data_IF_706056732725
#
_entry.id   IF_706056732725
#
_cell.length_a   1.000
_cell.length_b   1.000
_cell.length_c   1.000
_cell.angle_alpha   90.00
_cell.angle_beta   90.00
_cell.angle_gamma   90.00
#
_symmetry.space_group_name_H-M   'P 1'
#
loop_
_entity.id
_entity.type
_entity.pdbx_description
1 polymer ?
#
# COMPACT_ATOMS: atom_id res chain seq x y z
N UNK A 1 10.24 -1.46 31.73
CA UNK A 1 9.58 -2.54 32.49
C UNK A 1 8.44 -2.27 30.63
N UNK A 2 7.94 -3.61 30.71
CA UNK A 2 7.03 -3.71 29.37
C UNK A 2 5.45 -3.77 29.98
N UNK A 3 4.92 -2.99 29.44
CA UNK A 3 3.53 -3.11 29.34
C UNK A 3 2.97 -2.92 28.07
N UNK A 4 1.33 -4.42 28.21
CA UNK A 4 0.84 -4.04 26.96
C UNK A 4 -0.29 -2.95 27.07
N UNK A 5 -0.66 -2.52 25.90
CA UNK A 5 -1.26 -1.05 25.08
C UNK A 5 -1.88 -1.60 24.52
N UNK A 6 -3.49 -0.79 24.43
CA UNK A 6 -4.33 -0.93 23.36
C UNK A 6 -4.41 0.50 22.69
N UNK A 7 -4.11 0.27 21.22
CA UNK A 7 -4.51 1.55 20.83
C UNK A 7 -5.94 1.72 20.42
N UNK A 8 -6.39 2.66 21.29
CA UNK A 8 -8.14 3.08 21.19
C UNK A 8 -8.36 4.09 20.12
N UNK A 9 -7.88 4.67 19.95
CA UNK A 9 -8.20 5.64 18.82
C UNK A 9 -6.81 6.47 18.17
N UNK A 10 -7.07 6.93 17.35
CA UNK A 10 -6.67 8.02 16.21
C UNK A 10 -6.66 9.06 15.88
N UNK A 11 -6.36 10.20 16.43
CA UNK A 11 -6.67 11.90 15.79
C UNK A 11 -6.66 11.92 14.25
N UNK A 12 -7.45 12.07 13.67
CA UNK A 12 -8.32 11.66 12.21
C UNK A 12 -7.43 12.87 11.11
N UNK A 13 -7.69 14.32 11.65
CA UNK A 13 -6.85 15.01 11.35
C UNK A 13 -5.32 15.27 11.31
N UNK A 14 -4.37 15.44 12.49
CA UNK A 14 -3.32 15.40 12.58
C UNK A 14 -2.75 13.42 11.34
N UNK A 15 -3.57 12.16 11.75
CA UNK A 15 -2.97 11.20 11.20
C UNK A 15 -3.22 11.92 9.32
N UNK A 16 -4.65 12.17 9.16
CA UNK A 16 -4.62 12.64 7.47
C UNK A 16 -3.61 13.35 6.78
N UNK A 17 -3.01 14.71 7.77
CA UNK A 17 -2.08 15.68 7.23
C UNK A 17 -0.93 15.13 7.10
N UNK A 18 -0.25 14.00 7.94
CA UNK A 18 0.80 13.60 8.11
C UNK A 18 0.66 12.65 6.80
N UNK A 19 -0.11 11.85 6.75
CA UNK A 19 -0.09 11.09 5.63
C UNK A 19 -0.41 11.49 4.24
N UNK A 20 -0.99 12.60 4.17
CA UNK A 20 -0.94 13.47 2.68
C UNK A 20 0.24 14.14 2.46
N UNK A 21 1.06 14.45 3.52
CA UNK A 21 2.21 14.80 3.54
C UNK A 21 3.89 13.59 3.04
N UNK A 22 3.47 12.71 3.87
CA UNK A 22 4.29 11.61 3.14
C UNK A 22 3.99 11.17 2.10
N UNK A 23 2.94 11.02 1.35
CA UNK A 23 2.57 10.56 0.11
C UNK A 23 2.72 11.62 -0.87
N UNK A 24 2.86 13.23 -0.63
CA UNK A 24 3.58 14.15 -1.12
C UNK A 24 4.82 14.30 -1.81
N UNK A 25 5.64 13.59 -0.52
CA UNK A 25 7.34 13.64 -0.96
C UNK A 25 7.26 11.68 -1.43
N UNK A 26 6.64 10.95 -1.62
CA UNK A 26 6.66 9.59 -2.54
C UNK A 26 6.48 10.47 -3.84
N UNK A 27 5.55 11.01 -4.14
CA UNK A 27 4.94 11.40 -5.36
C UNK A 27 5.79 11.86 -5.71
N UNK A 28 6.49 12.80 -5.09
CA UNK A 28 8.57 13.75 -5.73
C UNK A 28 9.42 12.90 -5.88
N UNK A 29 9.55 12.07 -5.21
CA UNK A 29 10.11 10.94 -5.54
C UNK A 29 9.83 9.70 -6.68
N UNK A 30 9.09 9.67 -7.02
CA UNK A 30 8.42 8.87 -8.22
C UNK A 30 8.78 9.86 -9.34
N UNK A 31 8.49 11.00 -9.08
CA UNK A 31 8.95 11.95 -10.03
C UNK A 31 9.87 12.23 -10.62
N UNK A 32 10.72 12.41 -9.62
CA UNK A 32 12.62 12.61 -10.12
C UNK A 32 12.64 11.01 -10.59
N UNK A 33 12.08 9.62 -10.32
CA UNK A 33 12.60 8.67 -10.62
C UNK A 33 11.76 8.55 -12.55
N UNK A 34 10.65 9.09 -12.52
CA UNK A 34 10.72 9.22 -14.05
C UNK A 34 11.31 9.89 -14.67
N UNK A 35 11.45 11.41 -14.02
CA UNK A 35 12.17 12.01 -15.09
C UNK A 35 13.46 11.55 -15.76
N UNK A 36 14.70 10.80 -15.04
CA UNK A 36 15.39 10.01 -14.88
C UNK A 36 15.55 9.15 -16.54
N UNK A 37 14.35 8.41 -16.02
CA UNK A 37 14.55 7.53 -16.73
C UNK A 37 13.49 7.93 -18.08
N UNK A 38 12.58 8.69 -17.72
CA UNK A 38 12.05 9.71 -19.10
C UNK A 38 12.93 9.99 -19.83
N UNK A 39 14.44 10.97 -19.42
CA UNK A 39 15.36 11.29 -19.77
C UNK A 39 16.13 10.78 -21.06
N UNK A 40 16.43 9.53 -20.22
CA UNK A 40 17.23 8.19 -20.82
C UNK A 40 16.46 7.83 -21.67
N UNK A 41 15.23 7.62 -21.84
CA UNK A 41 14.52 7.25 -22.72
C UNK A 41 14.30 7.86 -23.62
N UNK A 42 14.03 8.61 -23.71
CA UNK A 42 14.05 10.45 -25.02
C UNK A 42 14.67 10.23 -25.60
N UNK A 43 16.00 10.01 -25.21
CA UNK A 43 17.40 10.28 -25.61
C UNK A 43 18.03 8.66 -26.47
N UNK A 44 17.39 7.81 -26.26
CA UNK A 44 17.43 6.34 -27.28
C UNK A 44 16.56 6.37 -28.38
N UNK A 45 15.36 7.37 -28.33
CA UNK A 45 14.42 7.30 -29.20
C UNK A 45 14.38 8.58 -29.87
N UNK A 46 15.45 9.69 -29.76
CA UNK A 46 15.52 10.71 -30.32
C UNK A 46 16.21 10.32 -31.78
N UNK A 47 16.70 9.12 -32.24
CA UNK A 47 17.35 8.76 -33.74
C UNK A 47 16.30 7.76 -34.67
N UNK A 48 15.25 7.45 -34.04
CA UNK A 48 14.37 6.57 -34.40
C UNK A 48 13.32 7.43 -34.94
N UNK A 49 12.19 6.48 -36.04
CA UNK A 49 10.68 7.10 -36.28
C UNK A 49 9.79 7.24 -35.24
N UNK A 50 9.79 6.84 -33.99
CA UNK A 50 9.23 7.28 -32.69
C UNK A 50 10.10 8.62 -32.24
N UNK A 51 10.72 9.19 -33.09
CA UNK A 51 11.23 10.70 -32.18
C UNK A 51 10.11 11.74 -31.40
N UNK A 52 9.21 11.70 -32.39
CA UNK A 52 7.62 12.80 -31.86
C UNK A 52 7.31 12.36 -30.45
N UNK A 53 7.73 11.03 -29.88
CA UNK A 53 7.38 10.67 -28.77
C UNK A 53 8.12 11.04 -27.55
N UNK A 54 9.45 11.07 -27.63
CA UNK A 54 10.66 11.75 -26.99
C UNK A 54 10.33 12.68 -25.96
N UNK A 55 9.80 14.21 -26.96
CA UNK A 55 8.88 15.18 -26.55
C UNK A 55 7.73 15.34 -25.40
N UNK A 56 7.04 14.32 -26.03
CA UNK A 56 5.72 13.78 -24.93
C UNK A 56 6.15 13.30 -23.73
N UNK A 57 7.43 12.13 -23.96
CA UNK A 57 7.82 11.39 -22.86
C UNK A 57 8.65 12.58 -21.95
N UNK A 58 9.52 13.26 -22.58
CA UNK A 58 10.27 14.58 -21.46
C UNK A 58 8.90 15.08 -20.95
N UNK A 59 7.57 15.85 -21.82
CA UNK A 59 7.11 16.97 -21.28
C UNK A 59 6.29 16.02 -19.83
N UNK A 60 5.66 15.00 -19.99
CA UNK A 60 5.44 14.21 -19.30
C UNK A 60 6.20 14.15 -18.17
N UNK A 61 6.91 13.80 -18.07
CA UNK A 61 8.41 13.65 -17.33
C UNK A 61 8.54 14.79 -16.16
N UNK A 62 8.50 16.03 -17.16
CA UNK A 62 8.46 17.11 -16.76
C UNK A 62 7.68 18.10 -15.56
N UNK A 63 6.43 18.23 -16.23
CA UNK A 63 4.70 18.21 -16.18
C UNK A 63 4.96 17.40 -14.17
N UNK A 64 5.44 15.78 -14.17
CA UNK A 64 5.14 15.12 -13.28
C UNK A 64 5.89 15.74 -11.68
N UNK A 65 6.77 16.46 -12.31
CA UNK A 65 7.73 17.06 -11.03
C UNK A 65 6.67 17.78 -9.82
N UNK A 66 5.55 18.44 -10.52
CA UNK A 66 4.58 18.94 -9.96
C UNK A 66 2.94 18.54 -9.88
N UNK A 67 2.81 17.71 -10.79
CA UNK A 67 1.46 16.96 -10.49
C UNK A 67 1.55 15.69 -9.39
N UNK A 68 2.77 14.96 -9.94
CA UNK A 68 2.74 14.06 -8.79
C UNK A 68 2.92 14.35 -7.39
N UNK A 69 3.45 14.86 -6.75
CA UNK A 69 3.42 15.19 -5.51
C UNK A 69 2.28 15.86 -4.84
N UNK A 70 1.45 17.28 -5.60
CA UNK A 70 0.32 17.84 -5.66
C UNK A 70 -0.72 16.44 -5.40
N UNK A 71 -0.89 15.87 -6.43
CA UNK A 71 -1.78 15.09 -7.02
C UNK A 71 -1.94 13.96 -5.83
N UNK A 72 -0.87 13.40 -5.24
CA UNK A 72 -0.40 11.93 -4.75
C UNK A 72 -1.01 12.53 -3.18
N UNK A 73 -0.45 13.93 -2.70
CA UNK A 73 -1.24 14.98 -1.65
C UNK A 73 -2.92 14.76 -1.37
N UNK A 74 -3.31 15.38 -2.58
CA UNK A 74 -4.47 15.36 -2.89
C UNK A 74 -5.26 14.26 -2.37
N UNK A 75 -5.36 13.07 -3.31
CA UNK A 75 -5.65 12.00 -3.50
C UNK A 75 -5.46 11.40 -2.30
N UNK A 76 -4.72 11.55 -1.57
CA UNK A 76 -4.34 10.75 -0.16
C UNK A 76 -5.21 11.32 1.02
N UNK A 77 -5.43 12.29 0.94
CA UNK A 77 -6.38 12.89 2.33
C UNK A 77 -8.09 12.06 2.74
N UNK A 78 -8.55 11.92 1.28
CA UNK A 78 -9.86 10.86 1.11
C UNK A 78 -9.82 9.51 2.13
N UNK A 79 -8.63 9.01 1.64
CA UNK A 79 -8.43 7.73 1.91
C UNK A 79 -7.82 7.24 3.34
N UNK A 80 -7.14 8.34 3.66
CA UNK A 80 -6.08 9.02 4.95
C UNK A 80 -7.33 8.94 5.96
N UNK A 81 -7.88 10.31 5.39
CA UNK A 81 -9.25 10.08 6.42
C UNK A 81 -10.21 8.93 6.76
N UNK A 82 -10.94 8.44 6.23
CA UNK A 82 -11.34 7.66 5.67
C UNK A 82 -10.52 6.52 6.75
N UNK A 83 -9.44 6.15 6.73
CA UNK A 83 -9.04 4.58 7.49
C UNK A 83 -8.48 5.55 8.75
N UNK A 84 -8.40 6.70 9.28
CA UNK A 84 -7.99 6.78 11.01
C UNK A 84 -10.24 6.75 11.56
N UNK A 85 -10.89 7.27 10.82
CA UNK A 85 -12.62 6.90 11.11
C UNK A 85 -13.05 6.20 11.08
N UNK A 86 -12.85 5.13 9.86
CA UNK A 86 -13.03 3.47 9.97
C UNK A 86 -12.29 2.89 11.49
N UNK A 87 -11.17 3.06 11.03
CA UNK A 87 -10.26 2.12 12.35
C UNK A 87 -11.06 3.27 14.44
N UNK A 88 -11.57 4.01 14.76
CA UNK A 88 -12.07 4.88 15.65
C UNK A 88 -13.38 4.02 15.74
N UNK A 89 -14.07 3.80 14.38
CA UNK A 89 -15.62 3.31 14.24
C UNK A 89 -15.47 2.04 14.98
N UNK A 90 -14.62 1.02 14.23
CA UNK A 90 -13.97 -0.40 14.60
C UNK A 90 -13.84 -0.96 15.83
N UNK A 91 -12.79 0.20 16.51
CA UNK A 91 -11.86 -0.48 17.77
C UNK A 91 -12.78 -1.13 18.81
N UNK A 92 -14.40 -0.35 19.11
CA UNK A 92 -15.01 -0.54 20.07
C UNK A 92 -15.58 -1.88 19.81
N UNK A 93 -16.15 -2.74 18.50
CA UNK A 93 -16.70 -3.40 18.02
C UNK A 93 -15.34 -4.52 17.92
N UNK A 94 -14.48 -4.73 17.01
CA UNK A 94 -13.43 -5.64 17.07
C UNK A 94 -12.20 -6.15 18.01
N UNK A 95 -12.34 -4.37 18.99
CA UNK A 95 -11.13 -4.38 19.54
C UNK A 95 -9.59 -3.76 18.52
N UNK A 96 -8.61 -2.85 19.89
CA UNK A 96 -8.05 -2.17 19.50
C UNK A 96 -6.59 -2.93 18.91
N UNK A 97 -5.97 -2.23 18.29
CA UNK A 97 -4.40 -2.98 17.95
C UNK A 97 -3.85 -3.14 19.45
N UNK A 98 -3.27 -4.26 20.15
CA UNK A 98 -2.69 -4.43 20.81
C UNK A 98 -1.04 -4.05 20.75
N UNK A 99 -0.37 -3.95 21.74
CA UNK A 99 1.33 -3.81 21.38
C UNK A 99 1.39 -4.11 22.71
N UNK A 100 3.22 -5.01 23.22
CA UNK A 100 3.75 -4.96 23.75
C UNK A 100 4.68 -3.26 23.98
N UNK A 101 4.91 -2.62 24.64
CA UNK A 101 5.71 -1.38 24.64
C UNK A 101 7.31 -1.63 25.55
N UNK A 102 7.81 -1.56 25.78
CA UNK A 102 9.05 -1.45 26.72
C UNK A 102 9.25 -0.52 26.34
N UNK A 103 9.57 0.48 27.49
CA UNK A 103 9.41 2.18 28.52
C UNK A 103 8.84 3.07 27.10
N UNK A 104 8.03 2.58 26.98
CA UNK A 104 7.08 3.79 25.86
C UNK A 104 8.19 3.79 24.40
N UNK A 105 9.01 3.30 24.45
CA UNK A 105 9.95 3.80 22.90
C UNK A 105 10.08 2.23 22.36
N UNK A 106 9.94 1.28 22.28
CA UNK A 106 9.70 -0.16 21.35
C UNK A 106 8.81 -0.90 21.59
N UNK A 107 8.13 -0.92 20.66
CA UNK A 107 7.55 -1.93 20.12
C UNK A 107 8.32 -3.41 20.24
N UNK A 108 7.76 -4.16 20.94
CA UNK A 108 8.68 -5.47 21.05
C UNK A 108 7.18 -6.55 20.72
N UNK A 109 6.52 -6.61 20.46
CA UNK A 109 5.27 -7.51 20.71
C UNK A 109 4.05 -6.91 19.91
N UNK A 110 3.08 -7.93 19.11
CA UNK A 110 2.00 -7.26 18.64
C UNK A 110 1.03 -8.38 19.09
N UNK A 111 -0.02 -8.50 19.66
CA UNK A 111 -0.78 -9.50 19.39
C UNK A 111 -1.93 -9.71 18.24
N UNK A 112 -1.78 -10.64 18.08
CA UNK A 112 -1.05 -11.36 16.28
C UNK A 112 -3.41 -11.35 15.75
N UNK A 113 -3.85 -11.68 16.85
CA UNK A 113 -5.24 -11.76 16.76
C UNK A 113 -6.17 -10.55 16.68
N UNK A 114 -6.15 -9.52 17.70
CA UNK A 114 -6.57 -8.01 17.58
C UNK A 114 -6.01 -7.21 16.36
N UNK A 115 -4.71 -7.38 16.47
CA UNK A 115 -3.96 -7.08 15.00
C UNK A 115 -4.29 -7.49 13.82
N UNK A 116 -4.35 -8.44 13.12
CA UNK A 116 -5.00 -9.16 12.27
C UNK A 116 -6.37 -8.71 12.09
N UNK A 117 -7.57 -8.87 12.82
CA UNK A 117 -9.09 -8.20 13.06
C UNK A 117 -8.91 -7.05 12.52
N UNK A 118 -8.50 -5.99 13.36
CA UNK A 118 -8.99 -4.58 13.33
C UNK A 118 -8.57 -4.19 11.78
N UNK A 119 -6.93 -4.53 11.58
CA UNK A 119 -6.45 -4.07 9.84
C UNK A 119 -7.23 -4.64 8.98
N UNK A 120 -7.74 -6.14 9.04
CA UNK A 120 -8.66 -6.72 8.20
C UNK A 120 -10.31 -5.62 8.06
N UNK A 121 -10.65 -5.89 9.04
CA UNK A 121 -11.73 -5.22 9.05
C UNK A 121 -11.88 -3.45 8.71
N UNK A 122 -10.64 -2.55 9.08
CA UNK A 122 -10.53 -1.29 8.49
C UNK A 122 -10.43 -1.40 6.74
N UNK A 123 -9.40 -2.45 6.46
CA UNK A 123 -9.23 -2.25 5.30
C UNK A 123 -10.28 -3.04 4.04
N UNK A 124 -10.86 -3.40 4.80
CA UNK A 124 -12.31 -4.34 4.11
C UNK A 124 -13.75 -3.74 3.75
N UNK A 125 -13.78 -2.81 5.12
CA UNK A 125 -15.05 -2.02 5.21
C UNK A 125 -14.42 -0.51 3.91
N UNK A 126 -13.31 -0.05 4.25
CA UNK A 126 -12.81 0.84 3.40
C UNK A 126 -12.67 0.76 1.84
N UNK A 127 -12.31 -0.89 1.56
CA UNK A 127 -12.63 -1.42 0.41
C UNK A 127 -14.01 -1.38 -0.25
N UNK A 128 -15.27 -1.86 0.44
CA UNK A 128 -16.53 -1.29 0.06
C UNK A 128 -16.64 -0.47 -0.31
N UNK A 129 -16.75 0.87 0.42
CA UNK A 129 -16.58 2.03 0.13
C UNK A 129 -16.08 2.26 -1.29
N UNK A 130 -14.88 1.91 -1.35
CA UNK A 130 -14.30 2.18 -2.72
C UNK A 130 -14.82 1.61 -3.84
N UNK A 131 -15.29 0.21 -3.54
CA UNK A 131 -15.99 -0.43 -4.71
C UNK A 131 -17.59 0.36 -4.86
N UNK A 132 -18.41 0.44 -3.56
CA UNK A 132 -19.65 1.09 -4.27
C UNK A 132 -19.54 2.72 -4.92
N UNK A 133 -18.36 3.23 -4.99
CA UNK A 133 -18.31 4.34 -5.80
C UNK A 133 -17.61 4.42 -7.05
N UNK A 134 -16.45 3.21 -7.07
CA UNK A 134 -15.92 2.34 -8.40
C UNK A 134 -16.68 1.48 -9.33
N UNK A 135 -17.46 0.46 -8.79
CA UNK A 135 -18.25 -0.28 -9.08
C UNK A 135 -18.95 0.44 -10.34
N UNK A 136 -20.05 1.47 -10.34
CA UNK A 136 -20.78 1.76 -11.16
C UNK A 136 -20.11 2.82 -12.61
N UNK A 137 -19.00 3.65 -12.21
CA UNK A 137 -18.28 3.92 -12.97
C UNK A 137 -17.59 3.03 -14.25
N UNK A 138 -16.66 1.66 -13.23
CA UNK A 138 -16.25 0.71 -13.94
C UNK A 138 -17.16 0.27 -15.35
N UNK A 139 -18.53 0.33 -14.78
CA UNK A 139 -19.58 -0.40 -15.69
C UNK A 139 -19.50 0.46 -16.68
N UNK A 140 -19.92 1.92 -16.51
CA UNK A 140 -20.23 2.42 -17.78
C UNK A 140 -19.04 3.10 -18.51
N UNK A 141 -17.92 2.77 -17.92
CA UNK A 141 -16.78 2.63 -18.53
C UNK A 141 -16.26 1.43 -19.66
N UNK A 142 -16.73 0.14 -19.11
CA UNK A 142 -17.06 -1.47 -19.85
C UNK A 142 -17.61 -1.19 -21.13
N UNK A 143 -18.88 -0.22 -20.87
CA UNK A 143 -20.07 0.02 -21.52
C UNK A 143 -19.36 0.63 -22.30
N UNK A 144 -18.90 1.90 -22.49
CA UNK A 144 -18.28 2.89 -23.33
C UNK A 144 -17.77 1.73 -24.68
N UNK A 145 -16.82 1.49 -23.77
CA UNK A 145 -15.54 0.44 -24.79
C UNK A 145 -15.89 -0.41 -25.30
N UNK A 146 -16.95 -1.33 -24.94
CA UNK A 146 -18.05 -2.16 -25.46
C UNK A 146 -18.67 -1.55 -27.24
N UNK A 147 -18.98 0.00 -26.81
CA UNK A 147 -19.89 0.31 -27.80
C UNK A 147 -19.37 1.05 -28.70
N UNK A 148 -17.71 1.55 -28.29
CA UNK A 148 -16.62 1.46 -29.41
C UNK A 148 -16.16 0.22 -30.39
N UNK A 149 -16.07 -0.54 -29.46
CA UNK A 149 -15.68 -1.94 -30.30
C UNK A 149 -16.98 -2.22 -31.43
N UNK A 150 -17.80 -2.14 -30.97
CA UNK A 150 -19.17 -2.81 -32.00
C UNK A 150 -18.75 -1.58 -33.07
N UNK A 151 -18.74 -0.23 -32.75
CA UNK A 151 -19.06 0.34 -33.69
C UNK A 151 -17.88 0.94 -34.76
N UNK A 152 -16.46 0.46 -34.16
CA UNK A 152 -15.44 -0.31 -35.03
C UNK A 152 -15.83 -1.52 -36.09
N UNK A 153 -16.33 -2.71 -35.34
CA UNK A 153 -16.55 -3.83 -36.02
C UNK A 153 -17.72 -3.38 -36.97
N UNK A 154 -18.81 -2.43 -37.09
CA UNK A 154 -19.81 -2.01 -37.71
C UNK A 154 -18.98 -1.20 -38.37
N UNK A 155 -17.97 -0.49 -38.88
CA UNK A 155 -17.08 0.30 -40.06
C UNK A 155 -16.51 -0.57 -40.80
N UNK A 156 -16.61 -1.82 -40.15
CA UNK A 156 -15.44 -2.48 -41.35
C UNK A 156 -16.33 -4.17 -42.06
N UNK A 157 -17.97 -3.53 -41.82
CA UNK A 157 -18.69 -4.96 -42.85
C UNK A 157 -18.81 -6.29 -42.12
N UNK A 158 -17.60 -6.68 -41.50
CA UNK A 158 -17.36 -8.15 -40.79
C UNK A 158 -18.88 -8.41 -40.18
N UNK A 159 -19.30 -8.91 -40.91
CA UNK A 159 -20.86 -9.81 -40.20
C UNK A 159 -20.12 -10.01 -38.79
N UNK A 160 -20.90 -8.89 -37.94
CA UNK A 160 -21.23 -8.75 -36.26
C UNK A 160 -21.69 -10.36 -35.32
N UNK A 161 -20.34 -10.95 -35.60
CA UNK A 161 -20.48 -12.17 -34.37
C UNK A 161 -20.96 -10.85 -33.29
N UNK A 162 -21.95 -11.41 -32.78
CA UNK A 162 -22.38 -11.00 -31.76
C UNK A 162 -21.30 -10.65 -30.48
N UNK A 163 -20.86 -9.83 -29.77
CA UNK A 163 -19.95 -9.40 -28.83
C UNK A 163 -21.36 -9.71 -27.80
N UNK A 164 -21.04 -10.97 -26.66
CA UNK A 164 -21.70 -10.73 -26.09
C UNK A 164 -22.30 -9.40 -25.30
N UNK A 165 -23.26 -9.36 -24.47
CA UNK A 165 -23.62 -7.74 -24.26
C UNK A 165 -22.76 -7.71 -23.15
N UNK A 166 -21.79 -7.27 -22.93
CA UNK A 166 -20.97 -7.09 -21.81
C UNK A 166 -21.84 -5.94 -20.90
N UNK A 167 -22.44 -5.75 -20.99
CA UNK A 167 -23.21 -4.54 -19.96
C UNK A 167 -24.62 -5.07 -19.15
N UNK A 168 -25.08 -6.54 -20.20
CA UNK A 168 -25.99 -7.20 -19.22
C UNK A 168 -24.78 -7.79 -17.80
N UNK A 169 -23.65 -8.04 -18.19
CA UNK A 169 -23.25 -8.64 -17.17
C UNK A 169 -22.37 -7.95 -16.55
N UNK A 170 -22.43 -6.73 -16.62
CA UNK A 170 -21.76 -5.58 -16.16
C UNK A 170 -22.52 -5.04 -14.64
N UNK A 171 -23.50 -4.99 -15.04
CA UNK A 171 -24.85 -4.23 -13.45
C UNK A 171 -24.19 -5.59 -12.42
N UNK A 172 -25.34 -6.88 -13.01
CA UNK A 172 -25.02 -7.77 -11.84
C UNK A 172 -23.47 -8.45 -11.13
N UNK A 173 -22.19 -8.19 -12.50
CA UNK A 173 -20.94 -8.66 -12.25
C UNK A 173 -20.32 -7.46 -11.39
N UNK A 174 -21.01 -6.19 -11.33
CA UNK A 174 -20.63 -5.07 -10.19
C UNK A 174 -21.15 -5.32 -8.52
N UNK A 175 -22.47 -6.03 -9.10
CA UNK A 175 -23.02 -6.05 -7.20
C UNK A 175 -22.61 -7.24 -6.70
N UNK A 176 -22.06 -8.62 -7.89
CA UNK A 176 -21.32 -9.53 -6.86
C UNK A 176 -19.88 -9.23 -6.65
N UNK A 177 -18.98 -8.11 -7.47
CA UNK A 177 -17.81 -7.39 -7.38
C UNK A 177 -17.81 -6.63 -6.14
N UNK A 178 -18.87 -5.61 -5.94
CA UNK A 178 -19.15 -5.03 -4.71
C UNK A 178 -18.98 -5.44 -3.25
N UNK A 179 -19.34 -6.84 -3.31
CA UNK A 179 -19.70 -7.33 -2.41
C UNK A 179 -18.79 -8.85 -1.72
N UNK A 180 -18.29 -9.41 -3.20
CA UNK A 180 -17.39 -10.21 -2.88
C UNK A 180 -15.63 -9.25 -2.54
N UNK A 181 -15.30 -8.43 -3.61
CA UNK A 181 -14.33 -7.94 -3.37
C UNK A 181 -13.91 -7.32 -1.72
N UNK A 182 -14.72 -6.99 -1.03
CA UNK A 182 -14.21 -6.81 0.15
C UNK A 182 -14.70 -7.93 1.69
N UNK A 183 -15.00 -9.11 1.37
CA UNK A 183 -15.21 -10.71 1.91
C UNK A 183 -13.67 -11.04 1.60
N UNK A 184 -13.11 -11.19 0.35
CA UNK A 184 -11.96 -11.80 -0.03
C UNK A 184 -10.68 -10.88 0.31
N UNK A 185 -10.69 -9.44 0.68
CA UNK A 185 -9.90 -8.54 0.87
C UNK A 185 -9.76 -8.66 2.47
N UNK A 186 -10.96 -8.62 3.24
CA UNK A 186 -10.71 -9.09 4.92
C UNK A 186 -10.05 -10.39 4.80
N UNK A 187 -10.52 -11.51 4.05
CA UNK A 187 -9.25 -13.28 4.33
C UNK A 187 -8.32 -12.63 3.84
N UNK A 188 -8.40 -12.51 2.69
CA UNK A 188 -6.48 -12.09 2.16
C UNK A 188 -5.86 -10.92 3.63
N UNK A 189 -6.49 -10.33 4.05
CA UNK A 189 -5.87 -9.18 4.70
C UNK A 189 -5.34 -9.53 6.28
N UNK A 190 -6.56 -10.52 6.60
CA UNK A 190 -6.61 -11.10 8.19
C UNK A 190 -5.53 -12.18 8.22
N UNK A 191 -5.43 -13.17 7.13
CA UNK A 191 -4.28 -14.26 6.84
C UNK A 191 -2.39 -13.16 7.18
N UNK A 192 -2.85 -12.35 6.12
CA UNK A 192 -1.94 -11.64 5.69
C UNK A 192 -0.86 -10.68 6.68
N UNK A 193 -2.07 -10.22 7.57
CA UNK A 193 -1.74 -9.82 8.61
C UNK A 193 -1.22 -10.41 10.13
N UNK A 194 -2.01 -11.85 10.05
CA UNK A 194 -1.59 -12.23 10.97
C UNK A 194 0.24 -13.22 10.58
N UNK A 195 0.23 -13.37 9.54
CA UNK A 195 1.42 -13.62 9.84
C UNK A 195 2.41 -12.88 9.58
N UNK A 196 2.22 -11.68 9.31
CA UNK A 196 3.03 -10.86 9.27
C UNK A 196 3.23 -10.56 10.94
N UNK A 197 2.21 -10.42 11.97
CA UNK A 197 2.62 -10.48 13.23
C UNK A 197 3.35 -11.47 14.01
N UNK A 198 2.90 -12.72 13.45
CA UNK A 198 3.95 -14.02 13.84
C UNK A 198 5.36 -13.72 13.86
N UNK A 199 5.75 -13.44 12.79
CA UNK A 199 6.84 -13.32 12.09
C UNK A 199 7.60 -12.06 12.88
N UNK A 200 6.66 -10.78 13.36
CA UNK A 200 7.28 -9.61 13.76
C UNK A 200 7.68 -10.61 15.18
N UNK A 201 7.02 -10.74 16.21
CA UNK A 201 6.86 -11.22 17.18
C UNK A 201 7.94 -12.44 17.53
N UNK A 202 8.68 -13.31 16.20
CA UNK A 202 9.49 -13.73 15.95
C UNK A 202 10.55 -13.19 15.82
N UNK A 203 10.74 -12.08 15.24
CA UNK A 203 11.92 -11.41 14.72
C UNK A 203 12.15 -10.18 15.50
N UNK A 204 11.43 -9.82 16.37
CA UNK A 204 12.12 -8.48 17.25
C UNK A 204 12.86 -9.14 18.54
N UNK A 205 12.91 -9.85 18.88
CA UNK A 205 13.54 -10.37 19.96
C UNK A 205 15.17 -10.87 19.41
N UNK A 206 15.47 -10.66 18.25
CA UNK A 206 16.52 -10.87 17.59
C UNK A 206 16.90 -9.96 16.47
N UNK A 207 16.17 -8.76 16.20
CA UNK A 207 16.88 -7.30 15.33
C UNK A 207 16.70 -6.32 16.22
N UNK A 208 15.76 -6.35 17.30
CA UNK A 208 15.16 -5.36 17.74
C UNK A 208 13.79 -4.85 17.61
N UNK A 209 13.02 -4.49 18.29
CA UNK A 209 11.30 -4.22 18.00
C UNK A 209 11.53 -3.01 16.77
N UNK A 210 10.42 -2.38 16.90
CA UNK A 210 9.97 -1.05 16.49
C UNK A 210 10.34 -0.25 17.45
N UNK A 211 11.29 0.94 17.11
CA UNK A 211 11.98 1.75 17.75
C UNK A 211 10.96 3.21 17.26
N UNK A 212 10.24 3.76 18.23
CA UNK A 212 9.08 5.00 18.18
C UNK A 212 9.43 5.49 19.88
N UNK A 213 9.79 6.73 19.33
CA UNK A 213 9.19 7.65 20.50
C UNK A 213 8.37 8.16 20.95
N UNK A 214 7.55 7.70 21.88
CA UNK A 214 5.83 8.51 22.60
C UNK A 214 6.41 9.66 23.45
N UNK A 215 5.78 10.69 22.87
CA UNK A 215 5.33 11.81 24.10
C UNK A 215 4.20 12.04 24.61
N UNK A 216 3.85 12.10 25.99
CA UNK A 216 2.76 11.95 26.36
C UNK A 216 2.14 13.77 26.28
N UNK A 217 0.89 13.54 25.65
CA UNK A 217 0.52 14.89 25.30
C UNK A 217 -0.93 15.07 26.36
N UNK A 218 -1.79 16.27 26.44
CA UNK A 218 -2.89 16.26 26.96
C UNK A 218 -3.89 15.48 26.46
N UNK A 219 -4.94 14.88 27.33
CA UNK A 219 -6.04 13.90 26.89
C UNK A 219 -5.22 12.67 26.85
N UNK A 220 -4.76 11.86 27.89
CA UNK A 220 -4.83 10.20 27.32
C UNK A 220 -3.74 10.04 25.51
N UNK A 221 -3.31 10.79 24.66
CA UNK A 221 -2.93 10.76 23.93
C UNK A 221 -1.40 10.75 23.55
N UNK A 222 -0.96 10.19 23.05
CA UNK A 222 0.65 10.27 22.47
C UNK A 222 0.67 10.81 21.13
N UNK A 223 2.18 11.25 21.19
CA UNK A 223 2.48 12.11 19.85
C UNK A 223 3.68 11.01 19.83
N UNK A 224 3.66 10.50 18.29
CA UNK A 224 4.52 9.60 17.61
C UNK A 224 5.47 10.50 17.02
N UNK A 225 6.61 10.78 18.06
CA UNK A 225 7.71 12.26 17.82
C UNK A 225 8.71 11.75 16.58
N UNK A 226 9.03 10.72 16.78
CA UNK A 226 10.32 10.07 16.28
C UNK A 226 10.03 8.20 16.01
N UNK A 227 10.43 7.99 14.96
CA UNK A 227 10.77 6.46 14.06
C UNK A 227 11.85 6.18 13.80
N UNK A 228 12.34 4.98 14.76
CA UNK A 228 13.94 4.83 14.26
C UNK A 228 14.14 3.94 12.88
N UNK A 229 14.50 5.10 11.58
CA UNK A 229 14.38 4.45 10.29
C UNK A 229 15.12 3.33 10.26
N UNK A 230 16.19 3.29 10.53
CA UNK A 230 17.21 1.55 10.29
C UNK A 230 16.04 0.42 11.67
N UNK A 231 15.48 0.41 12.53
CA UNK A 231 14.86 -1.02 13.33
C UNK A 231 13.60 -1.01 12.46
N UNK A 232 12.51 -0.07 12.18
CA UNK A 232 11.76 -0.16 10.89
C UNK A 232 11.89 -0.92 9.95
N UNK A 233 12.60 -0.33 9.41
CA UNK A 233 13.49 -1.16 8.00
C UNK A 233 13.64 -2.54 7.90
N UNK A 234 14.80 -2.75 8.91
CA UNK A 234 14.82 -3.85 9.26
C UNK A 234 14.54 -5.00 9.60
N UNK A 235 13.30 -4.35 10.60
CA UNK A 235 12.20 -5.30 11.06
C UNK A 235 11.31 -6.08 9.88
N UNK A 236 10.79 -4.60 9.23
CA UNK A 236 9.83 -5.04 7.91
C UNK A 236 10.44 -5.80 7.13
N UNK A 237 11.81 -5.58 6.35
CA UNK A 237 12.62 -6.22 5.42
C UNK A 237 13.04 -7.45 5.98
N UNK A 238 13.19 -7.65 7.49
CA UNK A 238 13.77 -9.31 7.31
C UNK A 238 12.04 -9.91 7.46
N UNK A 239 10.92 -9.23 7.70
CA UNK A 239 9.61 -9.94 7.30
C UNK A 239 9.25 -10.24 5.93
N UNK A 240 9.33 -9.33 5.35
CA UNK A 240 9.75 -9.45 3.82
C UNK A 240 10.39 -10.67 3.01
N UNK A 241 11.81 -10.66 3.27
CA UNK A 241 12.44 -11.85 3.21
C UNK A 241 11.75 -13.27 3.45
N UNK A 242 11.44 -13.40 4.62
CA UNK A 242 11.13 -14.66 4.92
C UNK A 242 9.81 -15.20 4.24
N UNK A 243 9.04 -14.31 4.22
CA UNK A 243 7.33 -14.42 2.94
C UNK A 243 8.38 -14.14 1.38
N UNK A 244 9.32 -13.83 1.09
CA UNK A 244 9.69 -13.82 0.19
C UNK A 244 10.48 -14.91 -0.28
N UNK A 245 11.07 -15.53 0.72
CA UNK A 245 11.58 -17.13 0.23
C UNK A 245 10.26 -18.05 0.48
N UNK A 246 9.70 -17.64 1.13
CA UNK A 246 7.94 -19.49 1.58
C UNK A 246 7.84 -19.05 -0.25
N UNK A 247 7.48 -17.68 -0.31
CA UNK A 247 7.05 -17.70 -1.87
C UNK A 247 8.00 -17.93 -3.02
N UNK A 248 9.52 -17.23 -3.17
CA UNK A 248 10.20 -18.02 -3.70
C UNK A 248 10.00 -19.44 -3.85
N UNK A 249 10.72 -19.72 -2.98
CA UNK A 249 10.32 -21.41 -2.72
C UNK A 249 9.54 -22.38 -3.88
N UNK A 250 8.10 -21.71 -3.43
CA UNK A 250 7.06 -22.26 -4.22
C UNK A 250 7.04 -22.10 -5.69
N UNK A 251 7.57 -20.82 -6.20
CA UNK A 251 8.00 -20.65 -7.32
C UNK A 251 9.04 -21.66 -7.84
N UNK A 252 10.27 -21.51 -7.24
CA UNK A 252 11.82 -22.42 -7.63
C UNK A 252 11.26 -23.58 -7.75
N UNK A 253 9.97 -24.56 -7.10
CA UNK A 253 9.58 -25.43 -7.08
C UNK A 253 8.62 -25.19 -8.97
N UNK A 254 7.60 -24.74 -8.80
CA UNK A 254 7.09 -24.55 -10.18
C UNK A 254 7.86 -24.44 -11.74
N UNK A 255 8.86 -23.50 -11.17
CA UNK A 255 9.73 -23.29 -12.56
C UNK A 255 10.35 -24.56 -12.52
N UNK A 256 11.01 -25.22 -11.62
CA UNK A 256 11.92 -26.62 -11.87
C UNK A 256 10.71 -27.69 -12.38
N UNK A 257 9.85 -27.53 -12.20
CA UNK A 257 8.78 -28.92 -12.60
C UNK A 257 8.53 -28.58 -14.13
N UNK A 258 8.50 -26.85 -14.49
CA UNK A 258 8.70 -26.92 -15.96
C UNK A 258 10.07 -26.42 -16.89
N UNK A 259 11.18 -27.60 -16.35
CA UNK A 259 12.29 -27.66 -16.86
C UNK A 259 13.38 -26.14 -16.77
N UNK A 260 13.02 -25.59 -16.40
CA UNK A 260 13.59 -24.11 -16.12
C UNK A 260 14.35 -23.51 -15.01
N UNK A 261 15.02 -24.14 -14.31
CA UNK A 261 15.48 -23.97 -12.95
C UNK A 261 16.31 -23.09 -12.22
N UNK A 262 16.90 -22.49 -13.00
CA UNK A 262 17.81 -21.34 -13.58
C UNK A 262 16.75 -19.73 -13.00
N UNK A 263 15.96 -20.07 -13.66
CA UNK A 263 14.78 -18.74 -14.00
C UNK A 263 13.91 -18.99 -12.67
N UNK A 264 14.13 -20.01 -12.09
CA UNK A 264 13.30 -20.53 -10.05
C UNK A 264 14.21 -19.78 -9.32
N UNK A 265 15.56 -20.12 -9.72
CA UNK A 265 16.40 -19.55 -8.58
C UNK A 265 16.48 -18.01 -9.18
N UNK A 266 16.76 -17.88 -10.00
CA UNK A 266 16.84 -16.03 -10.48
C UNK A 266 15.63 -15.69 -9.57
N UNK A 267 13.93 -15.90 -9.84
CA UNK A 267 12.98 -15.19 -8.74
C UNK A 267 12.89 -15.42 -7.45
N UNK A 268 14.09 -16.67 -7.20
CA UNK A 268 13.77 -16.92 -5.24
C UNK A 268 14.61 -15.63 -4.69
N UNK A 269 16.03 -15.49 -5.42
CA UNK A 269 16.87 -14.55 -5.10
C UNK A 269 16.31 -13.06 -5.22
N UNK A 270 15.68 -12.68 -6.58
CA UNK A 270 14.90 -11.39 -6.76
C UNK A 270 14.00 -11.31 -4.92
N UNK A 271 12.69 -12.11 -5.16
CA UNK A 271 11.98 -12.18 -3.87
C UNK A 271 12.70 -11.84 -2.79
N UNK A 272 13.93 -12.71 -2.19
CA UNK A 272 14.33 -12.39 -0.86
C UNK A 272 14.95 -11.29 -0.55
N UNK A 273 15.99 -11.30 -1.46
CA UNK A 273 17.08 -10.20 -1.53
C UNK A 273 16.46 -8.56 -2.01
N UNK A 274 15.51 -8.83 -3.30
CA UNK A 274 14.52 -7.50 -4.05
C UNK A 274 14.05 -7.14 -3.12
N UNK A 275 13.10 -8.38 -2.50
CA UNK A 275 11.85 -7.78 -1.41
C UNK A 275 12.63 -7.30 0.00
N UNK A 276 13.87 -8.06 0.55
CA UNK A 276 14.34 -7.33 1.51
C UNK A 276 14.66 -5.69 1.58
N UNK A 277 15.30 -5.18 0.24
CA UNK A 277 15.97 -4.07 0.19
C UNK A 277 15.15 -3.34 -0.25
N UNK A 278 14.21 -3.39 -1.14
CA UNK A 278 13.25 -3.11 -1.14
C UNK A 278 11.97 -2.39 -0.19
N UNK A 279 11.84 -3.02 0.95
CA UNK A 279 10.89 -2.99 1.83
C UNK A 279 11.54 -2.40 3.01
N UNK A 280 13.17 -2.59 2.58
CA UNK A 280 14.16 -1.86 4.00
C UNK A 280 14.12 -0.53 3.68
N UNK A 281 14.60 0.48 2.58
CA UNK A 281 14.45 1.38 1.99
C UNK A 281 12.93 2.20 1.77
N UNK A 282 12.07 1.47 1.53
CA UNK A 282 10.90 1.80 1.83
C UNK A 282 10.08 2.58 2.87
N UNK A 283 10.54 1.29 3.63
CA UNK A 283 10.05 1.80 5.29
C UNK A 283 11.14 2.55 6.21
N UNK A 284 12.30 2.80 5.84
CA UNK A 284 13.37 3.48 6.52
C UNK A 284 13.38 5.08 5.91
N UNK A 285 13.31 5.14 4.71
CA UNK A 285 12.81 6.46 3.90
C UNK A 285 11.75 7.05 4.47
N UNK A 286 10.49 6.11 4.73
CA UNK A 286 9.07 6.68 5.27
C UNK A 286 9.65 7.39 6.62
N UNK A 287 10.29 6.97 7.74
CA UNK A 287 10.35 7.41 9.17
C UNK A 287 11.34 8.19 8.50
N UNK A 288 12.47 8.77 7.68
CA UNK A 288 13.30 9.64 7.92
C UNK A 288 12.49 10.62 7.59
N UNK A 289 11.90 10.41 6.30
CA UNK A 289 10.17 11.59 6.06
C UNK A 289 9.32 12.02 7.56
N UNK A 290 8.94 11.32 7.66
CA UNK A 290 8.53 11.10 9.30
C UNK A 290 8.71 12.22 9.88
N UNK A 291 10.23 11.70 10.36
CA UNK A 291 10.90 12.24 11.46
C UNK A 291 11.13 14.17 11.16
N UNK A 292 11.36 14.17 10.09
CA UNK A 292 11.73 15.71 9.35
C UNK A 292 10.13 16.41 9.23
N UNK A 293 9.07 15.36 9.29
CA UNK A 293 7.58 16.29 8.97
C UNK A 293 7.18 16.54 10.50
N UNK A 294 7.20 15.44 11.05
CA UNK A 294 6.68 15.01 12.41
C UNK A 294 6.58 16.88 13.42
N UNK A 295 7.86 17.41 13.15
CA UNK A 295 8.37 18.93 14.22
C UNK A 295 7.64 19.80 13.27
N UNK A 296 7.09 20.07 11.92
CA UNK A 296 6.64 21.06 10.97
C UNK A 296 5.14 21.03 11.04
N UNK A 297 4.54 19.38 10.72
CA UNK A 297 3.12 19.55 10.66
C UNK A 297 2.63 18.78 11.72
N UNK A 298 3.09 18.72 12.87
CA UNK A 298 2.37 17.40 13.97
C UNK A 298 2.75 16.42 13.91
N UNK A 299 3.12 15.70 15.13
CA UNK A 299 3.15 14.17 14.73
C UNK A 299 1.75 13.34 14.58
N UNK A 300 1.88 12.88 14.50
CA UNK A 300 0.36 11.52 14.57
C UNK A 300 0.39 11.10 16.15
N UNK A 301 -1.30 11.24 16.79
CA UNK A 301 -1.32 11.20 17.95
C UNK A 301 -2.22 10.26 18.23
N UNK A 302 -2.00 9.47 19.19
CA UNK A 302 -2.84 7.90 19.40
C UNK A 302 -2.82 8.28 20.84
N UNK A 303 -4.46 7.33 21.21
CA UNK A 303 -4.58 7.03 22.27
C UNK A 303 -4.53 5.58 22.81
N UNK A 304 -3.48 5.72 24.31
CA UNK A 304 -3.12 4.34 24.22
C UNK A 304 -3.28 4.03 25.76
N UNK A 305 -4.40 3.01 25.85
CA UNK A 305 -4.89 2.65 27.41
C UNK A 305 -4.12 1.36 27.93
#
# INVERSE_FOLDING_TARGET
MKTMKELKSIKIVPYTIMNAALNAVWGFIFAIILLIFGGAFASLLSGTELAPLSGVILGISVAGLIVFPVGSFLLSIMPSFLQALLYNLLVPKLGGIQIELEEMTEVTRAEVVPFALILAGVTAVFQLIMQLVIAPLQAVLIELIGGIGTLALAATNATAGQLPAMGGAGALGAIVNIILSPLITFIFVFIGAAIAALLYNFLAPKLGGMKVELAQMTDNFFGVESINPVAIGLITGAIAAVLGLILGIIFLILFAALGSIEAGILILLTYVIGGFILVFIAYALTALIYNVLSPKIGSFKIQLE
#
